data_IF_336719871854
#
_entry.id   IF_336719871854
#
_cell.length_a   1.000
_cell.length_b   1.000
_cell.length_c   1.000
_cell.angle_alpha   90.00
_cell.angle_beta   90.00
_cell.angle_gamma   90.00
#
_symmetry.space_group_name_H-M   'P 1'
#
loop_
_entity.id
_entity.type
_entity.pdbx_description
1 polymer ?
#
# COMPACT_ATOMS: atom_id res chain seq x y z
N UNK A 1 -18.55 -5.79 18.57
CA UNK A 1 -18.88 -6.35 17.65
C UNK A 1 -17.68 -6.23 16.52
N UNK A 2 -17.58 -7.37 15.76
CA UNK A 2 -16.13 -7.84 15.13
C UNK A 2 -15.86 -7.30 14.32
N UNK A 3 -16.73 -7.08 13.65
CA UNK A 3 -16.54 -6.21 11.86
C UNK A 3 -16.15 -4.38 12.61
N UNK A 4 -16.14 -4.14 13.51
CA UNK A 4 -15.68 -2.98 13.56
C UNK A 4 -14.12 -2.81 14.30
N UNK A 5 -13.39 -3.85 14.62
CA UNK A 5 -12.32 -4.15 14.76
C UNK A 5 -11.34 -4.39 13.15
N UNK A 6 -12.35 -5.08 12.17
CA UNK A 6 -11.66 -4.95 10.56
C UNK A 6 -11.32 -3.90 9.78
N UNK A 7 -13.27 -3.37 10.09
CA UNK A 7 -12.91 -1.74 9.61
C UNK A 7 -11.79 -0.68 10.06
N UNK A 8 -11.68 -0.61 11.28
CA UNK A 8 -10.96 0.40 12.24
C UNK A 8 -8.92 -0.24 12.22
N UNK A 9 -9.19 -1.46 11.94
CA UNK A 9 -7.32 -1.82 12.00
C UNK A 9 -6.94 -1.60 10.07
N UNK A 10 -8.09 -1.51 9.30
CA UNK A 10 -7.70 -1.61 7.82
C UNK A 10 -7.28 0.55 7.73
N UNK A 11 -8.55 1.39 8.18
CA UNK A 11 -8.52 2.27 8.06
C UNK A 11 -6.84 3.06 9.10
N UNK A 12 -6.94 2.76 9.73
CA UNK A 12 -5.27 2.60 10.89
C UNK A 12 -4.76 2.38 9.66
N UNK A 13 -4.37 1.85 9.14
CA UNK A 13 -3.42 1.19 8.26
C UNK A 13 -3.05 2.39 7.01
N UNK A 14 -4.48 2.18 6.52
CA UNK A 14 -4.52 3.25 5.11
C UNK A 14 -3.99 4.81 6.36
N UNK A 15 -4.40 4.86 6.93
CA UNK A 15 -3.46 6.39 7.52
C UNK A 15 -2.29 6.11 7.93
N UNK A 16 -1.76 5.11 8.44
CA UNK A 16 -0.27 5.18 8.90
C UNK A 16 1.01 5.40 7.37
N UNK A 17 0.44 4.50 6.44
CA UNK A 17 0.97 4.33 5.09
C UNK A 17 0.63 5.34 4.07
N UNK A 18 -0.34 6.06 4.20
CA UNK A 18 -1.09 7.37 3.82
C UNK A 18 -1.53 6.69 2.22
N UNK A 19 -1.89 8.20 2.20
CA UNK A 19 -2.58 7.95 0.00
C UNK A 19 -1.72 7.59 -1.15
N UNK A 20 -0.84 8.19 -0.75
CA UNK A 20 0.55 7.89 -2.00
C UNK A 20 0.58 5.91 -2.16
N UNK A 21 0.86 5.38 -0.81
CA UNK A 21 0.85 4.08 -0.72
C UNK A 21 -0.62 3.18 -1.44
N UNK A 22 -1.59 3.79 -1.39
CA UNK A 22 -2.89 3.25 -1.69
C UNK A 22 -3.37 3.75 -3.37
N UNK A 23 -3.05 4.60 -3.65
CA UNK A 23 -2.80 4.41 -4.76
C UNK A 23 -1.51 3.82 -5.98
N UNK A 24 -0.37 3.78 -4.90
CA UNK A 24 0.96 2.73 -5.41
C UNK A 24 -0.17 1.17 -5.71
N UNK A 25 -0.49 0.70 -4.76
CA UNK A 25 -1.22 -0.20 -5.10
C UNK A 25 -2.45 -0.83 -5.83
N UNK A 26 -3.21 0.85 -5.87
CA UNK A 26 -4.18 0.45 -6.98
C UNK A 26 -3.53 0.65 -8.76
N UNK A 27 -2.24 1.08 -9.15
CA UNK A 27 -1.40 1.20 -10.18
C UNK A 27 -0.40 -0.31 -10.37
N UNK A 28 -0.08 -0.97 -8.72
CA UNK A 28 0.07 -2.48 -9.24
C UNK A 28 -1.04 -3.39 -9.35
N UNK A 29 -2.37 -2.92 -8.98
CA UNK A 29 -3.64 -4.26 -9.33
C UNK A 29 -3.51 -3.55 -10.57
N UNK A 30 -3.75 -2.66 -11.34
CA UNK A 30 -4.33 -2.29 -12.78
C UNK A 30 -2.70 -2.59 -13.82
N UNK A 31 -1.60 -2.91 -13.12
CA UNK A 31 -0.31 -3.06 -14.17
C UNK A 31 -0.35 -4.47 -14.37
N UNK A 32 -0.46 -5.42 -12.94
CA UNK A 32 -0.82 -6.94 -13.48
C UNK A 32 -2.29 -7.54 -13.92
N UNK A 33 -3.45 -7.06 -14.27
CA UNK A 33 -4.32 -6.97 -15.05
C UNK A 33 -4.15 -6.45 -16.26
N UNK A 34 -3.34 -5.33 -16.49
CA UNK A 34 -2.97 -5.29 -18.31
C UNK A 34 -2.01 -5.85 -18.29
N UNK A 35 -1.01 -6.32 -17.62
CA UNK A 35 0.29 -7.34 -17.88
C UNK A 35 0.26 -9.03 -18.37
N UNK A 36 -1.64 -9.55 -18.30
CA UNK A 36 -1.68 -10.50 -18.92
C UNK A 36 -2.21 -10.22 -20.19
N UNK A 37 -2.16 -9.25 -20.64
CA UNK A 37 -2.08 -8.38 -22.13
C UNK A 37 -1.32 -8.49 -22.53
N UNK A 38 0.13 -8.70 -23.24
CA UNK A 38 1.21 -9.04 -23.29
C UNK A 38 1.21 -7.75 -24.67
N UNK A 39 0.95 -6.55 -24.11
CA UNK A 39 1.10 -5.43 -25.47
C UNK A 39 2.55 -5.70 -26.52
N UNK A 40 1.94 -6.54 -27.50
CA UNK A 40 3.25 -6.36 -28.67
C UNK A 40 3.76 -5.09 -28.48
N UNK A 41 4.22 -4.39 -27.96
CA UNK A 41 5.15 -3.26 -28.60
C UNK A 41 6.09 -3.48 -28.15
N UNK A 42 7.29 -3.58 -29.55
CA UNK A 42 8.75 -3.98 -29.23
C UNK A 42 9.77 -3.93 -28.28
N UNK A 43 9.87 -4.98 -27.96
CA UNK A 43 10.02 -4.97 -26.42
C UNK A 43 11.89 -4.35 -26.63
N UNK A 44 11.84 -3.01 -26.04
CA UNK A 44 13.45 -2.50 -26.43
C UNK A 44 14.34 -3.38 -25.38
N UNK A 45 15.72 -3.70 -26.05
CA UNK A 45 16.22 -4.75 -25.25
C UNK A 45 16.72 -4.28 -23.72
N UNK A 46 17.38 -3.02 -23.56
CA UNK A 46 16.96 -2.26 -22.43
C UNK A 46 16.02 -2.04 -21.20
N UNK A 47 14.69 -2.36 -22.06
CA UNK A 47 13.43 -2.36 -20.94
C UNK A 47 13.16 -3.37 -20.41
N UNK A 48 13.39 -4.45 -20.76
CA UNK A 48 13.08 -5.53 -20.41
C UNK A 48 13.59 -5.58 -18.47
N UNK A 49 14.52 -5.69 -18.35
CA UNK A 49 14.83 -5.12 -16.88
C UNK A 49 14.18 -4.92 -15.79
N UNK A 50 14.01 -3.85 -16.39
CA UNK A 50 12.63 -2.50 -15.49
C UNK A 50 11.32 -3.19 -15.57
N UNK A 51 11.12 -3.99 -16.24
CA UNK A 51 9.47 -4.42 -16.84
C UNK A 51 9.04 -5.53 -15.87
N UNK A 52 10.53 -6.69 -15.75
CA UNK A 52 10.24 -7.75 -14.19
C UNK A 52 10.99 -7.03 -13.14
N UNK A 53 11.42 -6.25 -13.03
CA UNK A 53 11.59 -5.77 -11.56
C UNK A 53 10.30 -4.47 -11.39
N UNK A 54 9.57 -4.45 -11.73
CA UNK A 54 8.11 -3.71 -11.42
C UNK A 54 6.94 -4.85 -11.67
N UNK A 55 7.25 -5.91 -12.43
CA UNK A 55 6.16 -6.75 -11.83
C UNK A 55 6.47 -7.81 -10.52
N UNK A 56 7.82 -7.70 -10.23
CA UNK A 56 8.07 -8.80 -8.66
C UNK A 56 8.07 -7.66 -7.81
N UNK A 57 7.89 -6.38 -7.89
CA UNK A 57 7.53 -5.46 -6.97
C UNK A 57 5.71 -5.28 -7.13
N UNK A 58 5.27 -5.52 -7.86
CA UNK A 58 3.73 -5.24 -8.08
C UNK A 58 3.48 -6.72 -6.77
N UNK A 59 3.95 -7.81 -7.36
CA UNK A 59 3.53 -9.18 -6.68
C UNK A 59 4.20 -8.88 -5.16
N UNK A 60 5.04 -8.98 -4.96
CA UNK A 60 5.58 -7.98 -3.50
C UNK A 60 4.46 -7.67 -2.62
N UNK A 61 4.22 -6.41 -3.20
CA UNK A 61 3.19 -5.59 -2.75
C UNK A 61 1.77 -5.91 -2.61
N UNK A 62 1.78 -6.70 -2.94
CA UNK A 62 0.01 -7.36 -3.17
C UNK A 62 -0.28 -8.67 -2.40
N UNK A 63 1.41 -9.61 -2.29
CA UNK A 63 1.17 -10.77 -1.21
C UNK A 63 1.50 -9.95 0.25
N UNK A 64 1.88 -8.44 0.23
CA UNK A 64 2.11 -8.25 1.39
C UNK A 64 0.67 -7.52 2.20
N UNK A 65 0.39 -7.14 0.90
CA UNK A 65 -1.56 -6.82 1.10
C UNK A 65 -2.05 -8.12 1.53
N UNK A 66 -2.23 -8.95 0.86
CA UNK A 66 -2.88 -10.37 0.97
C UNK A 66 -3.03 -11.09 2.36
N UNK A 67 -1.52 -10.96 2.87
CA UNK A 67 -0.97 -11.48 4.20
C UNK A 67 -1.63 -10.82 5.32
N UNK A 68 -1.49 -9.07 5.13
CA UNK A 68 -2.17 -8.50 6.00
C UNK A 68 -3.79 -8.27 6.21
N UNK A 69 -4.19 -8.60 5.04
CA UNK A 69 -5.88 -9.07 5.33
C UNK A 69 -5.94 -9.99 5.49
N UNK A 70 -5.35 -11.23 5.70
CA UNK A 70 -5.37 -12.80 6.01
C UNK A 70 -5.52 -12.37 7.58
N UNK A 71 -4.53 -11.70 8.26
CA UNK A 71 -4.09 -11.58 9.48
C UNK A 71 -4.92 -10.66 9.97
N UNK A 72 -5.65 -9.78 9.48
CA UNK A 72 -7.06 -8.93 9.85
C UNK A 72 -8.32 -9.87 10.14
N UNK A 73 -8.71 -10.67 8.81
CA UNK A 73 -9.55 -11.69 8.95
C UNK A 73 -9.35 -13.04 10.10
N UNK A 74 -8.26 -13.35 10.27
CA UNK A 74 -8.01 -14.17 11.28
C UNK A 74 -8.11 -14.37 12.95
N UNK A 75 -8.48 -12.61 13.13
CA UNK A 75 -8.93 -12.39 14.66
C UNK A 75 -7.66 -12.38 15.57
N UNK A 76 -6.61 -12.83 14.56
CA UNK A 76 -5.29 -12.96 15.83
C UNK A 76 -4.98 -11.47 16.26
N UNK A 77 -5.27 -10.55 15.31
CA UNK A 77 -5.74 -8.93 15.74
C UNK A 77 -6.09 -8.25 16.86
N UNK A 78 -6.75 -8.90 17.50
CA UNK A 78 -7.76 -8.61 18.77
C UNK A 78 -6.83 -8.71 19.22
N UNK A 79 -6.29 -7.29 19.83
CA UNK A 79 -5.32 -6.78 21.38
C UNK A 79 -3.72 -6.86 20.61
N UNK A 80 -3.23 -7.05 19.44
CA UNK A 80 -1.88 -6.94 19.16
C UNK A 80 -1.56 -6.55 17.74
N UNK A 81 -2.55 -5.79 17.19
CA UNK A 81 -2.95 -5.09 15.85
C UNK A 81 -1.59 -4.54 15.88
N UNK A 82 -0.58 -3.96 16.49
CA UNK A 82 0.03 -2.59 16.11
C UNK A 82 1.55 -3.67 16.64
N UNK A 83 1.86 -5.08 16.68
CA UNK A 83 2.91 -5.48 17.21
C UNK A 83 3.06 -6.19 15.42
N UNK A 84 1.83 -6.88 15.09
CA UNK A 84 1.25 -7.76 13.93
C UNK A 84 1.81 -6.89 12.75
N UNK A 85 1.55 -5.84 12.38
CA UNK A 85 0.82 -5.16 11.10
C UNK A 85 2.16 -4.45 11.01
N UNK A 86 2.71 -3.74 11.64
CA UNK A 86 4.36 -3.18 11.57
C UNK A 86 4.90 -3.27 10.62
N UNK A 87 5.06 -4.61 10.42
CA UNK A 87 6.23 -5.58 9.68
C UNK A 87 5.45 -6.06 8.06
N UNK A 88 4.14 -5.66 8.25
CA UNK A 88 3.56 -5.78 6.75
C UNK A 88 3.53 -4.48 6.03
N UNK A 89 2.87 -3.57 7.11
CA UNK A 89 2.89 -2.23 6.29
C UNK A 89 3.88 -1.29 5.44
N UNK A 90 5.23 -1.75 6.34
CA UNK A 90 6.49 -1.38 5.55
C UNK A 90 6.45 -2.01 4.08
N UNK A 91 5.99 -3.40 3.95
CA UNK A 91 6.00 -3.76 2.92
C UNK A 91 5.04 -3.27 1.77
N UNK A 92 4.29 -2.27 1.97
CA UNK A 92 3.52 -1.73 1.21
C UNK A 92 3.88 -0.21 0.89
N UNK A 93 4.95 0.47 1.33
CA UNK A 93 5.13 1.25 1.02
C UNK A 93 6.19 1.33 -0.68
N UNK A 94 6.79 0.44 -0.49
CA UNK A 94 7.85 0.28 -1.94
C UNK A 94 6.18 0.76 -3.24
N UNK A 95 5.35 0.19 -3.02
CA UNK A 95 4.47 0.93 -4.10
C UNK A 95 4.42 1.93 -4.27
N UNK A 96 4.45 3.06 -3.97
CA UNK A 96 5.09 4.37 -4.48
C UNK A 96 6.06 4.79 -5.13
N UNK A 97 7.09 3.55 -5.63
CA UNK A 97 7.85 3.54 -6.88
C UNK A 97 7.08 3.50 -8.08
N UNK A 98 5.78 2.84 -8.16
CA UNK A 98 4.80 3.11 -9.19
C UNK A 98 4.45 4.30 -9.52
N UNK A 99 4.54 5.61 -8.49
CA UNK A 99 3.18 6.94 -8.86
C UNK A 99 5.11 7.60 -9.88
N UNK A 100 4.21 8.38 -10.20
CA UNK A 100 4.54 9.69 -11.07
C UNK A 100 4.49 11.19 -10.30
N UNK A 101 5.22 11.62 -10.02
CA UNK A 101 5.27 13.41 -9.33
C UNK A 101 5.23 13.22 -7.88
N UNK A 102 6.34 12.59 -7.37
CA UNK A 102 6.75 12.41 -6.25
C UNK A 102 6.49 13.40 -4.93
N UNK A 103 6.60 14.99 -5.79
CA UNK A 103 6.42 16.07 -4.92
C UNK A 103 4.67 16.17 -4.60
N UNK A 104 3.79 15.84 -5.37
CA UNK A 104 2.52 16.23 -4.86
C UNK A 104 1.78 14.71 -4.12
N UNK A 105 2.60 13.88 -3.88
CA UNK A 105 2.11 12.71 -3.16
C UNK A 105 2.81 13.12 -1.46
N UNK A 106 4.40 13.49 -1.96
CA UNK A 106 4.88 14.04 -0.41
C UNK A 106 3.85 15.41 0.07
N UNK A 107 3.28 16.11 -0.65
CA UNK A 107 2.56 17.28 -0.38
C UNK A 107 1.27 16.58 0.33
N UNK A 108 0.56 15.66 -0.76
CA UNK A 108 -0.71 14.64 -0.15
C UNK A 108 -0.92 14.08 1.37
N UNK A 109 0.94 13.32 1.47
CA UNK A 109 1.14 12.96 3.10
C UNK A 109 1.40 13.64 4.07
N UNK A 110 2.10 15.02 3.61
CA UNK A 110 2.39 15.98 4.45
C UNK A 110 1.08 16.91 5.19
N UNK A 111 -0.31 17.01 4.06
CA UNK A 111 -1.20 17.36 4.61
C UNK A 111 -1.84 16.45 5.54
N UNK A 112 -2.09 15.47 5.32
CA UNK A 112 -2.96 14.16 5.50
C UNK A 112 -2.24 14.40 7.55
N UNK A 113 -1.06 14.13 7.60
CA UNK A 113 -0.17 13.71 8.63
C UNK A 113 -0.28 15.26 9.49
N UNK A 114 -0.68 16.29 9.01
CA UNK A 114 -1.06 18.11 9.53
C UNK A 114 -3.07 17.72 9.97
N UNK A 115 -3.17 17.25 9.09
CA UNK A 115 -4.81 17.14 9.62
C UNK A 115 -4.70 16.35 10.52
N UNK A 116 -4.08 15.17 10.86
CA UNK A 116 -4.29 13.78 11.74
C UNK A 116 -3.87 14.93 13.18
N UNK A 117 -2.92 15.21 13.46
CA UNK A 117 -2.15 16.17 14.03
C UNK A 117 -3.23 17.12 15.00
N UNK A 118 -3.69 18.16 13.97
CA UNK A 118 -4.44 18.96 14.09
C UNK A 118 -6.21 18.87 14.49
N UNK A 119 -6.92 17.69 13.91
CA UNK A 119 -8.17 17.25 14.11
C UNK A 119 -8.04 16.13 15.40
N UNK A 120 -7.43 15.55 15.63
CA UNK A 120 -7.55 14.15 16.32
C UNK A 120 -6.64 15.05 17.86
N UNK A 121 -7.94 15.11 18.75
CA UNK A 121 -7.07 15.30 20.32
C UNK A 121 -6.66 14.09 20.77
N UNK A 122 -5.21 14.56 20.02
CA UNK A 122 -4.25 13.69 20.82
C UNK A 122 -3.64 14.31 22.40
N UNK A 123 -4.13 13.76 23.36
CA UNK A 123 -3.83 14.48 24.74
C UNK A 123 -2.98 13.80 25.64
N UNK A 124 -1.97 14.18 24.51
CA UNK A 124 -0.50 14.63 25.22
C UNK A 124 -0.39 15.34 25.84
#
# INVERSE_FOLDING_TARGET
>A
PYGYWVWANLACTVLIVGPATVAGIRRAVVRLRHGGGWSRRSPRPWSQGADRGDLRLCLLVLAALLALLVADLSGMSKAETERIWLPFAAWLLPACALLTGARGWLAGQAVLALLLNHLLLTGW
#
